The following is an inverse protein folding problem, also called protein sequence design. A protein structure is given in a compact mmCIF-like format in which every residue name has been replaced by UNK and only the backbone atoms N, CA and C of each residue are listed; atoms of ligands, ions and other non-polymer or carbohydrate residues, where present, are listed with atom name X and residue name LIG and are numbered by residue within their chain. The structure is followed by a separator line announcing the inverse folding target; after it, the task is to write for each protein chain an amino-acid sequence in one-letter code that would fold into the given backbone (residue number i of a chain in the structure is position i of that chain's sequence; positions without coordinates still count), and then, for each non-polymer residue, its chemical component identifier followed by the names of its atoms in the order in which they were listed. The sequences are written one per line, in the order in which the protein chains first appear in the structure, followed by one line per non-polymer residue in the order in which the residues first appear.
data_IF_686182961723
#
_entry.id   IF_686182961723
#
_cell.length_a   1.000
_cell.length_b   1.000
_cell.length_c   1.000
_cell.angle_alpha   90.00
_cell.angle_beta   90.00
_cell.angle_gamma   90.00
#
_symmetry.space_group_name_H-M   'P 1'
#
loop_
_entity.id
_entity.type
_entity.pdbx_description
1 polymer ?
#
# COMPACT_ATOMS: atom_id res chain seq x y z
N UNK A 1 -8.70 -4.50 -31.46
CA UNK A 1 -7.93 -5.40 -30.84
C UNK A 1 -8.04 -5.81 -29.69
N UNK A 2 -9.22 -5.16 -28.73
CA UNK A 2 -8.83 -5.23 -27.70
C UNK A 2 -9.51 -6.59 -26.91
N UNK A 3 -10.18 -7.33 -27.09
CA UNK A 3 -10.85 -7.99 -27.15
C UNK A 3 -10.32 -9.65 -27.18
N UNK A 4 -9.32 -9.69 -27.68
CA UNK A 4 -8.73 -11.07 -28.08
C UNK A 4 -7.79 -11.23 -26.56
N UNK A 5 -6.95 -10.22 -25.96
CA UNK A 5 -6.33 -10.33 -24.59
C UNK A 5 -7.01 -10.82 -23.54
N UNK A 6 -8.35 -10.08 -23.33
CA UNK A 6 -9.09 -11.22 -22.47
C UNK A 6 -9.57 -12.80 -22.37
N UNK A 7 -9.46 -12.79 -23.63
CA UNK A 7 -10.03 -14.72 -24.11
C UNK A 7 -8.46 -15.39 -24.04
N UNK A 8 -7.63 -14.73 -23.62
CA UNK A 8 -6.30 -15.30 -23.88
C UNK A 8 -6.28 -16.11 -22.52
N UNK A 9 -6.66 -14.93 -21.50
CA UNK A 9 -6.48 -15.08 -19.89
C UNK A 9 -7.84 -16.10 -19.57
N UNK A 10 -8.68 -15.99 -20.06
CA UNK A 10 -9.92 -17.15 -19.97
C UNK A 10 -9.77 -18.72 -20.46
N UNK A 11 -8.80 -18.51 -21.64
CA UNK A 11 -8.28 -19.82 -22.18
C UNK A 11 -7.71 -20.74 -21.30
N UNK A 12 -6.86 -19.85 -20.75
CA UNK A 12 -5.74 -20.88 -20.05
C UNK A 12 -6.66 -21.46 -18.28
N UNK A 13 -7.80 -20.75 -18.35
CA UNK A 13 -8.87 -21.28 -17.03
C UNK A 13 -9.29 -22.68 -17.82
N UNK A 14 -9.67 -22.32 -18.88
CA UNK A 14 -10.48 -23.24 -19.56
C UNK A 14 -10.16 -24.40 -20.42
N UNK A 15 -8.61 -23.97 -20.54
CA UNK A 15 -7.74 -25.46 -21.10
C UNK A 15 -7.73 -27.03 -21.17
N UNK A 16 -7.99 -27.63 -21.58
CA UNK A 16 -7.82 -29.03 -21.25
C UNK A 16 -6.46 -29.76 -20.63
N UNK A 17 -5.37 -28.94 -20.40
CA UNK A 17 -4.26 -29.06 -19.61
C UNK A 17 -4.35 -28.84 -18.16
N UNK A 18 -5.74 -28.14 -17.65
CA UNK A 18 -6.04 -28.40 -15.95
C UNK A 18 -7.26 -28.88 -16.15
N UNK A 19 -7.29 -30.55 -16.67
CA UNK A 19 -8.28 -31.05 -16.53
C UNK A 19 -7.49 -32.10 -15.14
N UNK A 20 -8.06 -32.25 -14.04
CA UNK A 20 -8.26 -33.06 -12.47
C UNK A 20 -8.58 -32.44 -11.50
N UNK A 21 -8.09 -30.80 -11.41
CA UNK A 21 -7.85 -30.34 -10.53
C UNK A 21 -9.48 -29.19 -10.23
N UNK A 22 -10.05 -29.14 -9.44
CA UNK A 22 -11.60 -28.28 -9.66
C UNK A 22 -10.93 -26.57 -9.54
N UNK A 23 -12.14 -26.16 -9.86
CA UNK A 23 -11.62 -24.64 -10.10
C UNK A 23 -11.80 -23.97 -9.19
N UNK A 24 -11.20 -23.43 -7.93
CA UNK A 24 -11.01 -23.03 -6.80
C UNK A 24 -11.43 -21.21 -6.92
N UNK A 25 -12.27 -20.63 -6.34
CA UNK A 25 -12.79 -19.35 -6.17
C UNK A 25 -12.82 -18.60 -5.16
N UNK A 26 -12.93 -17.31 -4.96
CA UNK A 26 -12.90 -17.01 -3.61
C UNK A 26 -13.27 -15.41 -4.00
N UNK A 27 -14.58 -14.52 -3.50
CA UNK A 27 -14.75 -13.53 -3.67
C UNK A 27 -14.88 -12.86 -2.21
N UNK A 28 -14.10 -11.46 -2.34
CA UNK A 28 -14.55 -10.60 -0.87
C UNK A 28 -14.63 -9.55 -1.49
N UNK A 29 -15.94 -8.75 -0.61
CA UNK A 29 -16.43 -7.57 -0.47
C UNK A 29 -16.11 -6.84 0.22
N UNK A 30 -15.23 -5.75 0.78
CA UNK A 30 -15.53 -4.86 1.61
C UNK A 30 -15.36 -3.63 1.82
N UNK A 31 -16.71 -3.36 1.92
CA UNK A 31 -17.48 -1.75 1.81
C UNK A 31 -17.06 -0.95 3.45
N UNK A 32 -17.00 0.30 3.22
CA UNK A 32 -16.97 1.30 4.20
C UNK A 32 -17.61 2.08 3.78
N UNK A 33 -18.17 3.24 4.80
CA UNK A 33 -18.60 4.27 4.98
C UNK A 33 -17.90 5.10 6.19
N UNK A 34 -17.21 6.43 6.18
CA UNK A 34 -16.84 7.36 6.90
C UNK A 34 -16.67 8.73 6.53
N UNK A 35 -17.27 9.02 7.88
CA UNK A 35 -17.55 10.56 8.63
C UNK A 35 -16.37 11.12 8.68
N UNK A 36 -16.23 12.24 8.51
CA UNK A 36 -14.96 13.30 8.82
C UNK A 36 -15.23 14.61 9.18
N UNK A 37 -14.55 14.70 10.51
CA UNK A 37 -14.99 16.01 10.97
C UNK A 37 -14.01 16.94 11.09
N UNK A 38 -13.32 18.08 10.69
CA UNK A 38 -12.44 18.73 10.81
C UNK A 38 -12.41 20.05 11.96
N UNK A 39 -12.15 19.76 12.99
CA UNK A 39 -12.16 20.87 14.14
C UNK A 39 -11.48 22.08 14.23
N UNK A 40 -9.62 21.93 13.60
CA UNK A 40 -8.74 22.61 13.31
C UNK A 40 -7.97 22.44 12.34
N UNK A 41 -8.16 23.81 11.34
CA UNK A 41 -7.71 23.59 10.09
C UNK A 41 -6.69 25.25 9.85
N UNK A 42 -5.65 25.14 9.76
CA UNK A 42 -4.45 25.81 9.70
C UNK A 42 -3.47 25.49 8.17
N UNK A 43 -4.77 25.05 7.52
CA UNK A 43 -4.00 24.03 6.76
C UNK A 43 -4.93 24.85 5.14
N UNK A 44 -4.09 25.47 4.03
CA UNK A 44 -4.30 25.70 2.43
C UNK A 44 -4.68 24.45 1.65
N UNK A 45 -4.38 22.97 2.44
CA UNK A 45 -5.47 21.78 1.85
C UNK A 45 -6.23 22.03 2.12
N UNK A 46 -7.15 21.68 0.38
CA UNK A 46 -8.34 22.51 -0.01
C UNK A 46 -9.30 21.17 -0.21
N UNK A 47 -8.78 19.76 -0.01
CA UNK A 47 -9.91 18.66 -0.24
C UNK A 47 -9.70 18.03 0.71
N UNK A 48 -10.65 17.76 1.87
CA UNK A 48 -11.13 17.15 2.86
C UNK A 48 -11.94 16.71 2.50
N UNK A 49 -12.46 15.28 2.24
CA UNK A 49 -13.48 15.12 2.23
C UNK A 49 -14.26 15.23 3.17
N UNK A 50 -15.29 15.21 3.39
CA UNK A 50 -16.45 15.58 4.58
C UNK A 50 -17.00 13.77 4.91
N UNK A 51 -17.04 13.09 3.99
CA UNK A 51 -17.68 11.65 3.75
C UNK A 51 -16.96 11.05 2.82
N UNK A 52 -16.42 9.63 3.09
CA UNK A 52 -15.71 8.40 1.92
C UNK A 52 -16.86 7.41 2.01
N UNK A 53 -17.19 6.90 0.88
CA UNK A 53 -18.11 5.90 0.75
C UNK A 53 -17.22 4.61 -0.11
N UNK A 54 -16.82 3.37 0.06
CA UNK A 54 -16.14 2.65 -0.54
C UNK A 54 -16.16 1.21 -0.56
N UNK A 55 -15.94 0.45 -1.35
CA UNK A 55 -16.26 -0.95 -1.31
C UNK A 55 -14.55 -1.45 -2.63
N UNK A 56 -14.07 -2.51 -1.66
CA UNK A 56 -12.74 -2.76 -2.10
C UNK A 56 -13.25 -4.26 -2.74
N UNK A 57 -13.17 -4.76 -3.90
CA UNK A 57 -13.50 -6.01 -4.44
C UNK A 57 -12.38 -6.93 -4.52
N UNK A 58 -12.36 -7.94 -3.97
CA UNK A 58 -11.29 -9.07 -4.72
C UNK A 58 -11.42 -10.33 -4.72
N UNK A 59 -11.22 -11.01 -5.65
CA UNK A 59 -11.43 -12.38 -6.76
C UNK A 59 -9.78 -12.64 -7.02
N UNK A 60 -10.16 -14.29 -6.13
CA UNK A 60 -8.76 -15.18 -6.48
C UNK A 60 -9.62 -16.37 -7.22
N UNK A 61 -8.65 -16.38 -7.72
CA UNK A 61 -9.24 -17.66 -8.96
C UNK A 61 -7.86 -18.97 -9.13
N UNK A 62 -8.05 -20.25 -8.94
CA UNK A 62 -7.08 -21.18 -8.39
C UNK A 62 -7.59 -22.17 -9.41
N UNK A 63 -6.61 -22.88 -10.48
CA UNK A 63 -6.99 -24.17 -11.16
C UNK A 63 -5.29 -24.70 -11.02
N UNK A 64 -5.15 -25.93 -10.60
CA UNK A 64 -3.80 -26.28 -10.87
C UNK A 64 -2.70 -25.30 -10.59
N UNK A 65 -1.85 -25.09 -10.74
CA UNK A 65 -0.36 -24.76 -10.63
C UNK A 65 -1.07 -22.91 -10.61
N UNK A 66 -2.20 -22.93 -11.54
CA UNK A 66 -2.31 -21.50 -12.48
C UNK A 66 -3.24 -20.60 -11.40
N UNK A 67 -3.35 -19.49 -11.40
CA UNK A 67 -3.69 -18.41 -10.07
C UNK A 67 -3.85 -17.14 -10.77
N UNK A 68 -5.27 -16.53 -10.63
CA UNK A 68 -5.41 -14.86 -11.17
C UNK A 68 -5.83 -14.26 -9.67
N UNK A 69 -5.32 -13.28 -9.47
CA UNK A 69 -5.90 -12.51 -8.53
C UNK A 69 -6.55 -11.32 -9.05
N UNK A 70 -7.27 -10.55 -8.82
CA UNK A 70 -8.23 -9.04 -9.50
C UNK A 70 -8.52 -8.40 -7.36
N UNK A 71 -8.39 -7.17 -7.83
CA UNK A 71 -8.65 -6.22 -6.76
C UNK A 71 -8.87 -5.12 -7.23
N UNK A 72 -10.33 -4.21 -6.86
CA UNK A 72 -10.83 -3.10 -7.29
C UNK A 72 -11.48 -2.43 -6.95
N UNK A 73 -10.81 -1.27 -6.19
CA UNK A 73 -11.57 -0.02 -5.41
C UNK A 73 -12.82 0.52 -6.48
N UNK A 74 -13.66 0.38 -5.35
CA UNK A 74 -14.90 1.32 -5.98
C UNK A 74 -15.17 2.60 -4.86
N UNK A 75 -15.16 3.62 -5.01
CA UNK A 75 -15.51 5.14 -4.46
C UNK A 75 -16.44 5.94 -4.86
N UNK A 76 -17.35 7.00 -4.30
CA UNK A 76 -18.12 7.77 -4.10
C UNK A 76 -17.66 8.64 -5.30
N UNK A 77 -16.17 9.09 -5.41
CA UNK A 77 -14.83 9.56 -6.23
C UNK A 77 -14.34 9.00 -7.11
N UNK A 78 -14.39 7.86 -7.14
CA UNK A 78 -13.27 7.23 -8.32
C UNK A 78 -13.48 5.82 -8.04
N UNK A 79 -12.74 5.20 -9.34
CA UNK A 79 -12.84 3.36 -9.34
C UNK A 79 -11.73 3.17 -9.76
N UNK A 80 -11.28 2.09 -9.34
CA UNK A 80 -9.62 1.83 -9.88
C UNK A 80 -9.44 0.24 -9.85
N UNK A 81 -8.40 -0.32 -10.80
CA UNK A 81 -7.92 -1.61 -10.57
C UNK A 81 -6.79 -1.46 -9.88
N UNK A 82 -6.79 -2.18 -8.93
CA UNK A 82 -6.02 -2.29 -8.04
C UNK A 82 -4.52 -3.03 -8.14
N UNK A 83 -5.10 -4.09 -8.27
CA UNK A 83 -4.30 -5.46 -8.73
C UNK A 83 -4.97 -6.34 -9.84
N UNK A 84 -4.36 -6.76 -10.48
CA UNK A 84 -4.62 -7.61 -12.02
C UNK A 84 -3.21 -8.54 -12.54
N UNK A 85 -3.12 -9.98 -11.52
CA UNK A 85 -1.67 -10.67 -11.56
C UNK A 85 -2.08 -11.79 -11.79
N UNK A 86 -1.54 -12.96 -12.87
CA UNK A 86 -1.58 -14.01 -13.11
C UNK A 86 -0.57 -14.92 -12.24
N UNK A 87 -0.42 -15.65 -11.25
CA UNK A 87 -0.04 -16.36 -10.59
C UNK A 87 0.64 -17.63 -11.24
N UNK A 88 1.94 -18.49 -10.94
CA UNK A 88 2.23 -19.39 -11.38
C UNK A 88 3.05 -20.28 -10.25
N UNK A 89 2.11 -20.97 -9.07
CA UNK A 89 2.70 -21.79 -8.58
C UNK A 89 3.91 -22.87 -8.85
N UNK A 90 4.64 -22.28 -8.55
CA UNK A 90 6.24 -22.97 -8.85
C UNK A 90 6.52 -24.25 -7.91
N UNK A 91 6.66 -23.90 -6.50
CA UNK A 91 6.57 -25.41 -5.62
C UNK A 91 5.58 -24.96 -4.88
N UNK A 92 5.27 -25.41 -3.85
CA UNK A 92 4.29 -25.57 -2.57
C UNK A 92 4.53 -24.18 -1.88
N UNK A 93 6.32 -23.61 -1.88
CA UNK A 93 6.35 -22.32 -1.13
C UNK A 93 6.62 -21.18 -1.95
N UNK A 94 6.12 -21.43 -3.06
CA UNK A 94 6.93 -20.37 -4.48
C UNK A 94 5.70 -19.84 -5.51
N UNK A 95 5.65 -18.55 -5.45
CA UNK A 95 4.68 -18.33 -6.31
C UNK A 95 5.39 -17.32 -7.22
N UNK A 96 5.10 -17.24 -8.39
CA UNK A 96 5.13 -16.08 -9.54
C UNK A 96 4.40 -15.60 -10.02
N UNK A 97 4.14 -14.50 -9.94
CA UNK A 97 3.28 -12.99 -10.41
C UNK A 97 3.75 -12.59 -11.60
N UNK A 98 2.81 -12.26 -12.70
CA UNK A 98 2.69 -11.11 -13.65
C UNK A 98 1.60 -10.76 -14.09
N UNK A 99 1.78 -9.38 -13.55
CA UNK A 99 0.78 -8.09 -13.34
C UNK A 99 1.38 -6.88 -12.80
N UNK A 100 -0.08 -6.22 -12.53
CA UNK A 100 -0.02 -5.26 -11.46
C UNK A 100 -0.12 -5.47 -9.75
N UNK A 101 0.67 -5.27 -8.88
CA UNK A 101 1.13 -6.13 -7.61
C UNK A 101 1.11 -4.69 -7.02
N UNK A 102 0.63 -4.87 -5.87
CA UNK A 102 1.42 -3.76 -4.40
C UNK A 102 2.83 -4.22 -4.14
N UNK A 103 3.14 -3.03 -3.81
CA UNK A 103 5.22 -3.48 -3.73
C UNK A 103 5.45 -3.80 -2.36
N UNK A 104 6.25 -4.82 -2.44
CA UNK A 104 6.30 -5.72 -1.37
C UNK A 104 7.16 -5.08 -0.14
N UNK A 105 7.84 -3.65 -0.59
CA UNK A 105 8.21 -2.81 0.46
C UNK A 105 7.38 -2.10 1.27
N UNK A 106 6.04 -1.46 1.26
CA UNK A 106 5.26 -1.03 1.89
C UNK A 106 4.05 -2.49 2.70
N UNK A 107 5.34 -2.71 4.07
CA UNK A 107 4.49 -3.90 4.89
C UNK A 107 3.09 -3.59 5.30
N UNK A 108 2.48 -2.39 5.43
CA UNK A 108 1.07 -1.97 6.16
C UNK A 108 0.21 -2.27 4.60
N UNK A 109 0.60 -2.03 3.40
CA UNK A 109 -0.21 -1.97 2.37
C UNK A 109 -0.10 -3.38 1.78
N UNK A 110 0.62 -4.38 2.12
CA UNK A 110 0.57 -5.64 2.26
C UNK A 110 -0.28 -6.39 2.93
N UNK A 111 -0.36 -6.31 4.03
CA UNK A 111 -1.00 -6.66 5.34
C UNK A 111 -2.34 -6.53 4.93
N UNK A 112 -2.81 -5.48 4.50
CA UNK A 112 -4.45 -4.59 4.82
C UNK A 112 -4.74 -4.73 3.31
N UNK A 113 -4.35 -4.47 2.28
CA UNK A 113 -4.60 -3.93 0.80
C UNK A 113 -5.40 -2.76 1.09
N UNK A 114 -6.28 -2.74 0.31
CA UNK A 114 -7.21 -1.64 0.41
C UNK A 114 -8.61 -1.39 1.30
N UNK A 115 -8.87 -2.70 1.85
CA UNK A 115 -9.71 -3.27 2.60
C UNK A 115 -9.81 -2.72 4.02
N UNK A 116 -10.82 -1.53 4.34
CA UNK A 116 -10.60 -0.48 5.38
C UNK A 116 -11.39 -1.94 6.78
N UNK A 117 -11.80 -2.29 6.59
CA UNK A 117 -12.14 -3.38 7.28
C UNK A 117 -11.15 -4.12 7.96
N UNK A 118 -9.88 -4.66 7.37
CA UNK A 118 -8.82 -5.34 7.62
C UNK A 118 -8.11 -4.29 8.42
N UNK A 119 -7.96 -3.19 8.53
CA UNK A 119 -7.47 -2.46 9.69
C UNK A 119 -7.86 -1.64 10.66
N UNK A 120 -7.53 -2.07 12.28
CA UNK A 120 -7.76 -1.24 13.17
C UNK A 120 -8.51 0.68 12.85
N UNK A 121 -7.02 0.91 12.76
CA UNK A 121 -7.33 2.15 12.48
C UNK A 121 -7.93 2.74 11.00
N UNK A 122 -8.55 3.79 11.00
CA UNK A 122 -8.91 4.13 9.86
C UNK A 122 -8.04 4.97 9.00
N UNK A 123 -7.27 5.76 9.42
CA UNK A 123 -5.66 6.34 8.53
C UNK A 123 -4.79 5.18 8.44
N UNK A 124 -4.16 4.77 6.76
CA UNK A 124 -2.52 4.49 6.97
C UNK A 124 -1.70 5.14 7.72
N UNK A 125 -0.63 4.75 7.87
CA UNK A 125 0.54 5.16 7.85
C UNK A 125 1.10 6.29 6.68
N UNK A 126 1.43 7.58 6.89
CA UNK A 126 1.50 8.68 6.75
C UNK A 126 2.57 8.22 5.17
N UNK A 127 3.75 7.49 5.17
CA UNK A 127 4.67 6.64 4.32
C UNK A 127 3.90 5.20 3.45
N UNK A 128 3.23 4.75 4.11
CA UNK A 128 2.19 3.95 3.34
C UNK A 128 1.11 4.27 2.73
N UNK A 129 0.23 5.88 3.01
CA UNK A 129 -0.73 6.65 2.13
C UNK A 129 -0.03 5.90 0.30
N UNK A 130 -1.80 5.42 0.03
CA UNK A 130 -1.70 5.57 -1.83
C UNK A 130 -1.14 6.73 -2.61
N UNK A 131 -0.71 6.30 -3.64
CA UNK A 131 -0.43 7.05 -4.71
C UNK A 131 -1.48 8.06 -5.60
N UNK A 132 -1.29 9.28 -3.80
CA UNK A 132 -2.28 10.73 -4.82
C UNK A 132 -1.45 11.63 -4.24
N UNK A 133 -1.71 12.86 -4.00
CA UNK A 133 -1.33 13.97 -3.52
C UNK A 133 -0.36 13.87 -2.14
N UNK A 134 -0.84 12.77 -0.90
CA UNK A 134 -0.14 12.37 -0.01
C UNK A 134 0.78 10.98 0.46
N UNK A 135 0.62 10.19 -0.63
CA UNK A 135 1.53 9.00 -1.19
C UNK A 135 2.54 9.96 -1.82
N UNK A 136 4.28 9.11 -0.92
CA UNK A 136 5.66 9.88 -1.41
C UNK A 136 6.42 8.37 -1.49
N UNK A 137 5.37 7.24 -1.97
CA UNK A 137 6.12 5.71 -2.30
C UNK A 137 5.19 5.41 -3.27
N UNK A 138 6.17 4.91 -3.96
CA UNK A 138 5.36 4.31 -5.08
C UNK A 138 4.81 2.69 -4.51
N UNK A 139 3.32 2.78 -4.71
CA UNK A 139 2.81 1.67 -4.13
C UNK A 139 2.31 0.37 -4.94
N UNK A 140 2.05 0.90 -6.36
CA UNK A 140 1.48 -0.34 -7.62
C UNK A 140 2.60 0.00 -8.35
N UNK A 141 3.41 -1.25 -8.62
CA UNK A 141 4.17 -1.64 -9.79
C UNK A 141 3.47 -3.11 -11.23
N UNK A 142 3.80 -2.68 -12.44
CA UNK A 142 3.83 -3.56 -13.34
C UNK A 142 4.35 -4.07 -13.35
N UNK A 143 4.76 -5.74 -13.50
CA UNK A 143 5.66 -6.22 -13.75
C UNK A 143 6.04 -7.75 -13.61
N UNK A 144 6.86 -8.50 -12.39
CA UNK A 144 7.01 -9.66 -12.14
C UNK A 144 7.16 -9.45 -10.07
N UNK A 145 6.40 -10.27 -9.83
CA UNK A 145 7.03 -10.60 -8.41
C UNK A 145 6.69 -11.96 -8.05
N UNK A 146 8.04 -12.17 -7.17
CA UNK A 146 8.00 -13.54 -6.65
C UNK A 146 8.62 -13.42 -5.42
N UNK A 147 7.23 -14.58 -5.00
CA UNK A 147 6.56 -14.76 -3.14
C UNK A 147 7.01 -15.83 -2.91
N UNK A 148 7.90 -15.88 -1.60
CA UNK A 148 8.07 -17.35 -1.24
C UNK A 148 8.18 -17.49 0.50
N UNK A 149 7.45 -18.54 0.90
CA UNK A 149 7.11 -18.93 1.95
C UNK A 149 8.04 -19.95 2.62
N UNK A 150 9.02 -20.35 3.01
CA UNK A 150 9.75 -22.00 3.60
C UNK A 150 10.18 -21.84 4.75
N UNK A 151 9.48 -22.96 5.85
CA UNK A 151 9.42 -23.27 6.58
C UNK A 151 10.86 -23.48 7.10
N UNK A 152 11.92 -23.13 8.24
CA UNK A 152 12.76 -22.59 9.14
C UNK A 152 13.37 -23.61 10.04
N UNK A 153 14.21 -23.79 10.60
CA UNK A 153 14.30 -24.26 12.01
C UNK A 153 13.23 -24.13 13.01
N UNK A 154 13.35 -25.07 14.26
CA UNK A 154 12.41 -24.62 15.24
C UNK A 154 10.91 -23.96 14.88
N UNK A 155 10.09 -24.67 13.59
CA UNK A 155 9.07 -23.72 12.87
C UNK A 155 8.88 -22.54 13.19
N UNK A 156 10.18 -21.77 12.74
CA UNK A 156 10.00 -20.53 12.20
C UNK A 156 9.88 -20.29 10.89
N UNK A 157 9.57 -19.46 9.91
CA UNK A 157 9.08 -19.28 8.90
C UNK A 157 9.66 -17.87 7.59
N UNK A 158 10.42 -18.45 6.92
CA UNK A 158 11.21 -17.39 6.17
C UNK A 158 10.33 -17.09 5.18
N UNK A 159 9.81 -15.27 5.03
CA UNK A 159 9.02 -14.81 3.87
C UNK A 159 9.71 -14.14 3.17
N UNK A 160 9.89 -14.46 1.96
CA UNK A 160 10.69 -13.20 0.79
C UNK A 160 9.64 -12.72 -0.21
N UNK A 161 9.84 -11.74 -0.82
CA UNK A 161 9.60 -11.17 -1.96
C UNK A 161 10.64 -10.37 -2.73
N UNK A 162 10.62 -10.93 -3.92
CA UNK A 162 11.26 -10.29 -4.77
C UNK A 162 10.62 -9.19 -6.08
N UNK A 163 10.66 -8.22 -6.17
CA UNK A 163 10.22 -7.88 -7.57
C UNK A 163 10.76 -6.82 -8.36
N UNK A 164 10.46 -6.84 -9.47
CA UNK A 164 10.75 -5.50 -10.48
C UNK A 164 9.29 -5.57 -11.86
N UNK A 165 9.62 -3.90 -11.98
CA UNK A 165 8.49 -3.63 -12.75
C UNK A 165 8.34 -2.45 -13.26
N UNK A 166 7.85 -1.38 -13.88
CA UNK A 166 7.10 -0.30 -14.84
C UNK A 166 6.69 0.23 -12.76
N UNK A 167 7.55 1.12 -12.88
CA UNK A 167 7.07 2.53 -11.94
C UNK A 167 6.32 3.41 -11.75
N UNK A 168 5.62 4.03 -11.07
CA UNK A 168 4.64 5.28 -11.66
C UNK A 168 5.65 6.16 -12.39
N UNK A 169 4.88 6.84 -12.23
CA UNK A 169 4.77 8.62 -13.20
C UNK A 169 4.47 9.69 -11.81
N UNK A 170 5.41 10.76 -11.48
CA UNK A 170 4.94 11.48 -11.24
C UNK A 170 4.41 12.77 -11.41
N UNK A 171 3.05 13.46 -11.53
CA UNK A 171 2.51 14.38 -11.94
C UNK A 171 1.60 15.70 -11.03
N UNK A 172 1.62 16.13 -11.53
CA UNK A 172 0.71 17.28 -10.41
C UNK A 172 -0.05 16.89 -9.23
N UNK A 173 -0.78 15.57 -10.10
CA UNK A 173 -2.01 15.05 -9.10
C UNK A 173 -1.01 13.83 -8.47
N UNK A 174 -0.16 13.91 -8.18
CA UNK A 174 0.79 12.45 -7.29
C UNK A 174 1.78 11.77 -8.53
N UNK A 175 1.63 10.53 -7.44
CA UNK A 175 2.26 9.20 -8.68
C UNK A 175 1.07 8.89 -9.06
N UNK A 176 1.07 8.17 -10.40
CA UNK A 176 0.31 7.29 -11.31
C UNK A 176 0.36 5.91 -11.51
N UNK A 177 -0.31 5.14 -10.83
CA UNK A 177 0.25 3.68 -11.26
C UNK A 177 0.24 3.59 -13.16
N UNK A 178 0.68 2.54 -13.13
CA UNK A 178 0.55 2.39 -14.81
C UNK A 178 -0.71 1.87 -14.99
N UNK A 179 -1.60 2.47 -16.29
CA UNK A 179 -2.66 1.97 -16.62
C UNK A 179 -2.57 0.92 -17.37
N UNK A 180 -3.06 -0.28 -16.96
CA UNK A 180 -3.34 -1.41 -18.07
C UNK A 180 -4.12 -1.59 -18.64
N UNK A 181 -4.99 -0.92 -18.85
CA UNK A 181 -5.99 -0.70 -19.84
C UNK A 181 -5.88 0.54 -21.00
N UNK A 182 -5.34 1.59 -20.13
CA UNK A 182 -4.61 2.85 -21.04
C UNK A 182 -3.32 3.28 -21.39
N UNK A 183 -2.36 2.19 -21.62
CA UNK A 183 -1.07 1.72 -21.13
C UNK A 183 -0.45 3.55 -21.93
N UNK A 184 0.62 3.88 -21.11
CA UNK A 184 1.17 4.77 -21.41
C UNK A 184 2.46 4.21 -21.81
N UNK A 185 3.58 5.27 -22.49
CA UNK A 185 4.86 5.26 -22.87
C UNK A 185 5.58 6.19 -21.52
N UNK A 186 7.00 6.22 -21.89
CA UNK A 186 8.28 6.82 -21.12
C UNK A 186 8.49 6.38 -19.44
N UNK A 187 7.59 5.38 -18.95
CA UNK A 187 7.93 4.78 -17.90
C UNK A 187 9.53 4.30 -17.50
N UNK A 188 9.64 3.84 -16.22
CA UNK A 188 10.93 3.75 -15.81
C UNK A 188 10.75 2.38 -14.67
N UNK A 189 11.86 1.56 -14.59
CA UNK A 189 11.69 0.52 -14.16
C UNK A 189 12.11 1.10 -12.32
N UNK A 190 11.68 -0.11 -11.23
CA UNK A 190 11.35 -0.48 -10.12
C UNK A 190 12.27 -1.60 -9.89
N UNK A 191 12.79 -1.90 -8.52
CA UNK A 191 13.29 -3.24 -8.29
C UNK A 191 13.14 -3.35 -6.32
N UNK A 192 12.69 -4.45 -5.87
CA UNK A 192 11.96 -4.15 -4.62
C UNK A 192 12.37 -5.74 -4.06
N UNK A 193 12.86 -5.53 -3.07
CA UNK A 193 13.01 -7.01 -2.14
C UNK A 193 12.30 -6.72 -0.47
N UNK A 194 12.23 -7.99 0.26
CA UNK A 194 11.75 -7.80 1.13
C UNK A 194 11.95 -9.33 2.05
N UNK A 195 12.48 -9.18 2.64
CA UNK A 195 12.43 -10.73 3.80
C UNK A 195 12.50 -10.14 5.43
N UNK A 196 11.54 -11.38 5.68
CA UNK A 196 10.86 -11.55 7.25
C UNK A 196 11.11 -13.06 7.70
N UNK A 197 11.43 -12.63 9.13
CA UNK A 197 11.12 -13.84 9.87
C UNK A 197 9.85 -13.89 10.69
N UNK A 198 8.94 -15.29 10.64
CA UNK A 198 7.91 -15.41 11.59
C UNK A 198 8.07 -16.79 12.54
N UNK A 199 7.43 -16.50 13.83
CA UNK A 199 7.41 -17.80 14.41
C UNK A 199 6.47 -19.13 14.15
N UNK A 200 5.87 -18.72 12.92
CA UNK A 200 4.83 -19.43 12.88
C UNK A 200 4.39 -19.55 10.99
N UNK A 201 3.39 -20.22 10.79
CA UNK A 201 3.06 -20.17 9.11
C UNK A 201 1.84 -18.87 9.24
N UNK A 202 0.78 -18.98 10.21
CA UNK A 202 -0.07 -18.06 10.51
C UNK A 202 0.11 -16.85 11.30
N UNK A 203 1.62 -16.53 11.81
CA UNK A 203 2.03 -15.29 13.10
C UNK A 203 2.10 -14.37 12.71
N UNK A 204 1.31 -13.27 12.69
CA UNK A 204 1.24 -11.97 12.77
C UNK A 204 2.42 -11.65 13.47
N UNK A 205 3.02 -11.96 14.58
CA UNK A 205 4.63 -11.69 14.76
C UNK A 205 5.59 -11.78 14.46
N UNK A 206 6.57 -11.25 13.68
CA UNK A 206 7.77 -11.22 13.19
C UNK A 206 8.25 -9.99 12.96
N UNK A 207 9.74 -10.18 12.09
CA UNK A 207 10.07 -9.14 11.84
C UNK A 207 11.38 -9.16 10.28
N UNK A 208 11.19 -7.83 10.01
CA UNK A 208 12.36 -8.24 8.59
C UNK A 208 13.18 -7.05 7.95
N UNK A 209 13.36 -7.20 6.97
CA UNK A 209 14.23 -5.57 6.14
C UNK A 209 13.16 -5.81 4.90
N UNK A 210 13.56 -4.58 4.21
CA UNK A 210 13.23 -4.43 2.82
C UNK A 210 14.06 -3.17 2.16
N UNK A 211 14.28 -3.17 0.74
CA UNK A 211 14.86 -2.25 0.41
C UNK A 211 13.95 -2.22 -1.09
N UNK A 212 14.58 -1.18 -1.81
CA UNK A 212 13.92 -0.59 -3.17
C UNK A 212 15.12 0.19 -4.08
N UNK A 213 14.95 0.09 -5.14
CA UNK A 213 15.67 0.99 -6.25
C UNK A 213 14.68 1.34 -7.24
N UNK A 214 14.08 2.57 -7.07
CA UNK A 214 13.08 2.93 -7.92
C UNK A 214 13.64 4.00 -8.96
N UNK A 215 13.16 3.65 -10.28
CA UNK A 215 13.07 5.54 -10.97
C UNK A 215 12.06 6.00 -11.15
N UNK A 216 11.37 7.00 -10.97
CA UNK A 216 10.12 7.81 -11.04
C UNK A 216 10.14 8.80 -12.21
N UNK A 217 9.68 8.40 -13.59
CA UNK A 217 9.62 9.12 -14.45
C UNK A 217 8.49 10.78 -13.86
N UNK A 218 8.76 11.49 -14.28
CA UNK A 218 8.36 12.94 -13.80
C UNK A 218 8.12 14.23 -14.71
N UNK A 219 8.77 14.18 -16.26
CA UNK A 219 8.52 14.68 -16.98
C UNK A 219 7.69 15.67 -17.38
N UNK A 220 6.14 16.03 -16.65
CA UNK A 220 5.28 16.85 -16.72
C UNK A 220 5.33 18.16 -15.69
N UNK A 221 6.17 17.65 -14.75
CA UNK A 221 6.27 18.41 -13.07
C UNK A 221 7.31 19.67 -13.74
N UNK A 222 7.02 21.01 -13.43
CA UNK A 222 7.90 22.11 -13.31
C UNK A 222 7.51 22.77 -11.80
N UNK A 223 8.27 22.22 -10.96
CA UNK A 223 8.22 22.69 -9.44
C UNK A 223 9.49 23.95 -9.32
N UNK A 224 10.37 24.16 -10.51
CA UNK A 224 10.65 25.55 -9.93
C UNK A 224 10.68 26.54 -11.14
N UNK A 225 10.63 27.14 -10.79
CA UNK A 225 10.39 28.44 -12.09
C UNK A 225 10.16 27.61 -13.54
N UNK A 226 9.68 27.00 -13.47
CA UNK A 226 9.03 26.48 -14.88
C UNK A 226 10.25 25.10 -15.00
N UNK A 227 11.33 25.22 -14.62
CA UNK A 227 12.11 23.91 -14.81
C UNK A 227 11.47 22.28 -14.88
N UNK A 228 11.92 21.42 -15.37
CA UNK A 228 11.06 20.23 -15.40
C UNK A 228 11.81 19.32 -14.95
N UNK A 229 11.15 18.59 -14.30
CA UNK A 229 12.08 16.98 -13.91
C UNK A 229 12.10 15.85 -15.03
N UNK A 230 13.14 15.42 -15.38
CA UNK A 230 13.18 14.32 -16.05
C UNK A 230 12.98 12.85 -14.92
N UNK A 231 13.45 13.04 -14.34
CA UNK A 231 13.22 11.33 -13.17
C UNK A 231 13.81 11.69 -11.86
N UNK A 232 13.34 10.55 -11.00
CA UNK A 232 13.46 10.54 -9.76
C UNK A 232 14.31 9.56 -9.96
N UNK A 233 15.40 9.33 -8.98
CA UNK A 233 16.11 7.78 -8.49
C UNK A 233 15.53 8.09 -7.04
N UNK A 234 14.99 6.90 -6.58
CA UNK A 234 14.89 6.56 -5.31
C UNK A 234 15.02 5.00 -4.32
N UNK A 235 15.99 5.33 -3.60
CA UNK A 235 16.48 4.01 -2.87
C UNK A 235 15.83 3.91 -1.56
N UNK A 236 15.04 3.18 -0.94
CA UNK A 236 14.45 2.73 0.36
C UNK A 236 14.86 1.84 0.57
N UNK A 237 15.13 1.66 2.51
CA UNK A 237 15.52 0.91 2.98
C UNK A 237 14.75 1.11 3.98
N UNK A 238 14.55 -0.37 4.92
CA UNK A 238 13.35 -0.27 5.71
C UNK A 238 13.54 -1.40 6.66
N UNK A 239 13.15 -1.71 8.07
CA UNK A 239 13.76 -2.68 9.11
C UNK A 239 11.86 -2.45 9.59
N UNK A 240 11.43 -3.23 9.61
CA UNK A 240 10.09 -3.76 10.42
C UNK A 240 9.64 -4.89 11.46
N UNK A 241 8.99 -4.82 12.22
CA UNK A 241 8.57 -5.82 13.71
C UNK A 241 7.23 -5.75 13.78
N UNK A 242 7.07 -6.95 14.21
CA UNK A 242 5.31 -7.08 14.90
C UNK A 242 5.35 -7.89 15.81
N UNK A 243 4.37 -7.77 16.72
CA UNK A 243 3.97 -8.72 17.83
C UNK A 243 2.77 -8.82 18.19
N UNK A 244 2.13 -9.89 17.54
CA UNK A 244 0.63 -10.16 18.36
C UNK A 244 0.64 -11.14 19.10
N UNK A 245 -0.33 -11.27 20.32
CA UNK A 245 -1.10 -11.96 20.68
C UNK A 245 -2.23 -12.09 20.98
N UNK A 246 -2.95 -12.79 22.15
CA UNK A 246 -4.38 -12.68 22.25
C UNK A 246 -5.00 -11.37 22.68
N UNK A 247 -4.56 -10.24 23.21
CA UNK A 247 -4.66 -8.90 23.96
C UNK A 247 -4.40 -7.90 23.13
N UNK A 248 -2.67 -8.31 22.72
CA UNK A 248 -2.04 -6.94 22.09
C UNK A 248 -1.49 -7.47 20.45
N UNK A 249 -1.65 -6.32 20.16
CA UNK A 249 -0.46 -5.75 18.80
C UNK A 249 0.01 -4.72 18.18
N UNK A 250 1.42 -4.89 18.64
CA UNK A 250 2.47 -4.41 18.40
C UNK A 250 3.30 -4.23 16.86
N UNK A 251 3.28 -3.10 16.30
CA UNK A 251 3.96 -2.73 15.06
C UNK A 251 4.09 -1.65 14.65
N UNK A 252 5.44 -1.58 14.34
CA UNK A 252 6.47 -0.62 14.04
C UNK A 252 7.50 -0.37 12.91
N UNK A 253 7.77 0.26 12.16
CA UNK A 253 8.65 0.47 10.71
C UNK A 253 9.31 1.59 10.90
N UNK A 254 10.58 1.69 10.34
CA UNK A 254 11.35 2.52 10.35
C UNK A 254 12.08 2.46 8.89
N UNK A 255 11.85 3.65 8.08
CA UNK A 255 12.47 3.96 6.66
C UNK A 255 13.38 4.82 6.64
N UNK A 256 14.69 4.65 5.53
CA UNK A 256 15.14 5.92 5.49
C UNK A 256 15.30 5.34 3.69
N UNK A 257 15.13 7.03 3.04
CA UNK A 257 15.03 7.21 1.99
C UNK A 257 16.26 8.18 1.51
N UNK A 258 17.04 7.64 0.37
CA UNK A 258 17.50 8.64 -0.08
C UNK A 258 17.30 8.73 -1.92
N UNK A 259 17.30 10.27 -2.20
CA UNK A 259 16.23 10.69 -3.66
C UNK A 259 17.72 11.40 -3.85
N UNK A 260 17.00 11.09 -5.48
CA UNK A 260 18.03 12.22 -6.51
C UNK A 260 16.88 12.72 -7.56
N UNK A 261 16.99 13.77 -7.25
CA UNK A 261 15.91 14.53 -8.88
C UNK A 261 16.84 15.07 -9.97
N UNK A 262 16.83 14.35 -11.15
CA UNK A 262 17.45 15.03 -12.18
C UNK A 262 16.51 15.98 -13.19
N UNK A 263 16.89 17.34 -13.12
CA UNK A 263 16.37 18.57 -14.11
C UNK A 263 16.38 18.07 -15.05
N UNK A 264 15.55 18.58 -16.43
CA UNK A 264 15.74 18.18 -17.72
C UNK A 264 16.98 19.51 -18.52
N UNK A 265 17.31 20.31 -17.38
CA UNK A 265 18.50 21.62 -17.57
C UNK A 265 20.26 20.79 -17.03
N UNK A 266 19.70 19.20 -16.99
CA UNK A 266 21.30 18.62 -16.65
C UNK A 266 21.68 19.00 -15.02
N UNK A 267 20.90 19.12 -14.36
CA UNK A 267 21.28 19.80 -12.64
C UNK A 267 20.74 18.41 -12.37
N UNK A 268 21.33 18.11 -10.75
CA UNK A 268 20.56 16.79 -10.02
C UNK A 268 20.61 17.90 -8.13
N UNK A 269 19.41 17.38 -7.67
CA UNK A 269 19.43 17.68 -6.26
C UNK A 269 19.01 16.42 -5.69
N UNK A 270 19.94 16.19 -4.29
CA UNK A 270 20.00 14.92 -3.72
C UNK A 270 19.77 15.15 -2.38
N UNK A 271 19.16 14.17 -1.72
CA UNK A 271 18.30 14.30 -0.43
C UNK A 271 18.24 12.84 0.56
N UNK A 272 17.98 13.09 1.32
CA UNK A 272 17.99 12.10 2.26
C UNK A 272 16.78 12.12 3.49
N UNK A 273 15.47 11.37 3.76
CA UNK A 273 14.73 11.81 4.84
C UNK A 273 14.38 10.37 5.57
N UNK A 274 14.23 10.44 6.64
CA UNK A 274 13.85 9.21 7.82
C UNK A 274 12.33 9.60 7.46
N UNK A 275 11.81 8.06 8.08
CA UNK A 275 10.63 8.04 8.38
C UNK A 275 10.04 6.80 9.28
N UNK A 276 9.48 6.77 10.21
CA UNK A 276 8.82 5.69 11.24
C UNK A 276 7.65 5.96 11.63
N UNK A 277 6.86 5.05 12.17
CA UNK A 277 5.57 4.79 13.23
C UNK A 277 5.96 3.53 13.61
N UNK A 278 4.85 3.66 15.26
CA UNK A 278 5.43 2.92 16.10
C UNK A 278 3.29 2.76 16.22
N UNK A 279 2.63 1.51 16.08
CA UNK A 279 1.61 1.19 16.47
C UNK A 279 1.18 0.36 17.71
N UNK A 280 0.19 0.79 18.07
CA UNK A 280 0.16 -0.30 19.19
C UNK A 280 -1.74 -0.79 19.61
N UNK A 281 -2.06 -1.57 19.74
CA UNK A 281 -3.36 -1.83 19.82
C UNK A 281 -3.70 -3.19 20.94
N UNK A 282 -4.99 -2.57 21.45
CA UNK A 282 -5.32 -3.59 22.99
C UNK A 282 -6.50 -4.27 22.70
N UNK A 283 -6.88 -5.46 22.84
CA UNK A 283 -7.80 -5.52 22.61
C UNK A 283 -8.52 -5.83 24.92
N UNK A 284 -9.28 -5.20 24.98
CA UNK A 284 -9.88 -4.86 26.33
C UNK A 284 -11.35 -5.72 27.28
N UNK A 285 -11.58 -5.80 26.36
CA UNK A 285 -13.15 -6.52 25.92
C UNK A 285 -13.28 -7.40 24.88
N UNK A 286 -14.11 -8.13 24.61
CA UNK A 286 -13.93 -9.68 23.59
C UNK A 286 -14.32 -8.76 22.11
N UNK A 287 -15.09 -7.54 22.17
CA UNK A 287 -15.35 -6.96 20.63
C UNK A 287 -15.05 -5.74 20.81
N UNK A 288 -14.29 -4.99 21.19
CA UNK A 288 -13.41 -4.06 21.72
C UNK A 288 -12.08 -3.87 21.70
N UNK A 289 -11.40 -3.43 20.40
CA UNK A 289 -10.00 -3.15 20.71
C UNK A 289 -9.66 -1.39 20.40
N UNK A 290 -8.78 -1.03 21.53
CA UNK A 290 -7.97 0.46 21.71
C UNK A 290 -6.67 0.41 20.61
N UNK A 291 -6.80 1.52 20.27
CA UNK A 291 -5.08 1.54 19.36
C UNK A 291 -5.20 2.76 19.30
N UNK A 292 -3.40 3.37 19.44
CA UNK A 292 -3.28 4.23 18.76
C UNK A 292 -1.72 3.70 18.16
N UNK A 293 -1.14 5.66 17.36
CA UNK A 293 -0.22 5.21 16.68
C UNK A 293 0.40 6.55 16.43
N UNK A 294 1.42 6.88 16.33
CA UNK A 294 2.53 7.72 16.38
C UNK A 294 3.73 7.12 15.11
N UNK A 295 3.69 8.63 14.53
CA UNK A 295 4.25 8.82 13.15
C UNK A 295 5.07 9.86 12.89
N UNK A 296 6.29 9.86 12.57
CA UNK A 296 7.25 10.94 12.35
C UNK A 296 8.32 11.02 11.25
N UNK A 297 8.49 11.91 10.34
CA UNK A 297 9.44 11.95 9.00
C UNK A 297 10.61 13.38 10.20
N UNK A 298 11.52 12.59 9.38
CA UNK A 298 13.04 12.83 9.66
C UNK A 298 13.77 14.04 8.49
N UNK A 299 14.33 14.66 8.71
CA UNK A 299 14.75 15.12 7.35
C UNK A 299 14.20 15.98 6.38
N UNK A 300 12.70 16.22 6.39
CA UNK A 300 11.94 16.83 5.90
C UNK A 300 12.01 18.72 5.20
N UNK A 301 12.58 18.92 6.56
CA UNK A 301 12.81 20.73 5.70
C UNK A 301 13.53 20.68 4.67
N UNK A 302 14.33 20.23 4.24
CA UNK A 302 15.02 20.88 3.30
C UNK A 302 15.12 19.69 2.18
N UNK A 303 14.13 18.77 1.73
CA UNK A 303 13.29 17.54 1.18
C UNK A 303 13.50 17.98 -0.34
N UNK A 304 13.82 18.48 -1.37
CA UNK A 304 13.28 18.67 -2.28
C UNK A 304 12.48 17.99 -2.73
N UNK A 305 12.34 16.46 -2.64
CA UNK A 305 11.45 15.17 -3.21
C UNK A 305 9.90 15.27 -2.63
N UNK A 306 10.37 15.59 -0.87
CA UNK A 306 9.09 15.93 -0.12
C UNK A 306 8.18 16.89 -0.48
N UNK A 307 8.62 18.41 -0.55
CA UNK A 307 8.05 19.35 -1.24
C UNK A 307 7.33 19.06 -2.51
N UNK A 308 7.50 18.16 -2.99
CA UNK A 308 6.17 17.83 -4.40
C UNK A 308 5.15 17.30 -3.84
N UNK A 309 5.27 16.40 -2.69
CA UNK A 309 3.87 16.11 -1.46
C UNK A 309 3.41 16.99 -0.66
N UNK A 310 3.04 18.12 -1.02
CA UNK A 310 2.72 19.25 0.01
C UNK A 310 1.59 18.08 1.64
N UNK A 311 0.96 17.30 0.60
CA UNK A 311 -0.36 16.63 1.77
C UNK A 311 0.39 15.69 2.44
N UNK A 312 1.96 15.23 2.25
CA UNK A 312 2.58 14.26 3.01
C UNK A 312 2.83 15.10 3.97
N UNK A 313 2.18 13.87 5.71
CA UNK A 313 2.05 14.19 6.94
C UNK A 313 3.26 13.92 7.60
N UNK A 314 4.44 14.80 8.11
CA UNK A 314 5.61 14.60 8.54
C UNK A 314 5.46 14.65 10.18
N UNK A 315 4.21 14.45 10.48
CA UNK A 315 4.12 13.93 11.91
C UNK A 315 2.67 13.87 11.97
N UNK A 316 2.34 12.47 12.86
CA UNK A 316 0.77 12.37 13.05
C UNK A 316 0.54 12.23 14.47
N UNK A 317 -0.11 11.91 15.38
CA UNK A 317 -0.62 11.20 16.13
C UNK A 317 -1.91 10.88 16.32
N UNK A 318 -2.20 9.26 16.57
CA UNK A 318 -3.75 9.17 16.65
C UNK A 318 -3.98 8.21 17.74
N UNK A 319 -5.51 7.93 17.67
CA UNK A 319 -5.65 6.92 18.65
C UNK A 319 -7.37 6.48 18.02
N UNK A 320 -7.93 5.72 18.83
CA UNK A 320 -8.92 5.38 18.38
C UNK A 320 -9.48 4.15 19.69
N UNK A 321 -11.03 3.45 18.73
CA UNK A 321 -11.56 2.58 19.19
C UNK A 321 -12.39 1.94 18.84
N UNK A 322 -12.14 0.58 18.07
CA UNK A 322 -12.66 -0.29 17.19
C UNK A 322 -13.82 -1.03 17.97
N UNK A 323 -14.90 -1.59 17.66
CA UNK A 323 -15.91 -1.83 17.67
C UNK A 323 -16.63 -2.75 16.74
N UNK A 324 -16.35 -4.54 17.32
CA UNK A 324 -16.45 -5.24 16.25
C UNK A 324 -17.90 -6.08 16.70
N UNK A 325 -19.38 -4.94 16.19
CA UNK A 325 -20.07 -5.47 16.82
C UNK A 325 -21.11 -6.06 16.34
N UNK A 326 -20.73 -6.85 15.04
CA UNK A 326 -21.84 -8.49 14.55
C UNK A 326 -20.37 -8.86 13.91
N UNK A 327 -20.57 -9.50 13.57
CA UNK A 327 -19.99 -10.74 13.21
C UNK A 327 -19.63 -10.30 11.54
N UNK A 328 -18.14 -10.47 11.07
CA UNK A 328 -17.60 -9.38 9.58
C UNK A 328 -17.82 -7.58 10.11
N UNK A 329 -18.61 -7.20 10.94
CA UNK A 329 -18.82 -5.67 11.14
C UNK A 329 -18.33 -4.90 12.34
N UNK A 330 -17.39 -3.54 11.79
CA UNK A 330 -16.97 -2.82 12.74
C UNK A 330 -17.19 -1.72 12.37
N UNK A 331 -16.94 -0.98 13.94
CA UNK A 331 -17.81 0.62 13.74
C UNK A 331 -16.35 1.29 14.44
N UNK A 332 -15.60 2.21 13.86
CA UNK A 332 -14.42 2.91 14.33
C UNK A 332 -14.73 4.15 14.70
N UNK A 333 -13.83 4.76 15.82
CA UNK A 333 -14.33 5.71 16.18
C UNK A 333 -12.84 6.20 16.40
N UNK A 334 -12.01 6.77 15.94
CA UNK A 334 -10.94 7.51 15.80
C UNK A 334 -10.13 9.42 15.62
N UNK A 335 -9.40 9.70 16.54
CA UNK A 335 -8.77 11.15 16.59
C UNK A 335 -7.27 11.32 15.99
N UNK A 336 -7.43 12.18 14.79
CA UNK A 336 -6.05 12.15 14.60
C UNK A 336 -5.69 13.71 14.86
N UNK A 337 -4.66 14.20 14.82
CA UNK A 337 -3.43 15.17 14.80
C UNK A 337 -2.23 15.45 13.81
N UNK A 338 -2.28 16.17 12.35
CA UNK A 338 -1.75 16.00 11.59
C UNK A 338 -0.56 17.01 10.83
N UNK A 339 0.55 16.99 11.22
CA UNK A 339 1.44 17.91 10.79
C UNK A 339 1.76 18.08 9.52
N UNK A 340 1.68 18.96 8.79
CA UNK A 340 1.70 18.55 7.17
C UNK A 340 3.13 20.03 6.98
N UNK A 341 4.15 19.98 5.95
CA UNK A 341 5.29 20.98 5.52
C UNK A 341 4.41 22.18 5.91
N UNK A 342 3.02 22.72 5.22
CA UNK A 342 2.21 23.78 5.14
C UNK A 342 1.28 23.97 6.14
N UNK A 343 1.03 22.87 7.29
CA UNK A 343 -0.20 23.14 7.97
C UNK A 343 -0.21 22.17 9.19
N UNK A 344 -1.28 22.09 9.34
CA UNK A 344 -1.89 21.34 10.71
C UNK A 344 -3.16 21.33 10.62
N UNK A 345 -3.43 20.28 10.34
CA UNK A 345 -5.04 19.78 11.00
C UNK A 345 -5.94 18.81 12.10
N UNK A 346 -6.78 18.72 12.89
CA UNK A 346 -7.01 18.02 13.67
C UNK A 346 -8.47 17.21 13.03
N UNK A 347 -8.78 16.08 13.37
CA UNK A 347 -10.13 15.43 12.49
C UNK A 347 -10.60 14.65 13.46
N UNK A 348 -11.84 13.87 13.68
CA UNK A 348 -12.90 12.83 14.16
C UNK A 348 -13.41 12.00 12.95
N UNK A 349 -12.97 10.91 13.32
CA UNK A 349 -13.37 10.12 11.86
C UNK A 349 -14.32 9.19 12.78
N UNK A 350 -15.53 8.69 11.98
CA UNK A 350 -16.51 7.73 12.56
C UNK A 350 -16.32 7.03 10.56
N UNK A 351 -15.88 5.84 11.21
CA UNK A 351 -16.14 4.37 10.30
C UNK A 351 -17.06 3.24 10.52
N UNK A 352 -17.95 3.20 9.54
CA UNK A 352 -18.39 1.36 9.12
C UNK A 352 -17.91 0.75 8.45
N UNK A 353 -17.35 -0.39 8.91
CA UNK A 353 -16.68 -1.52 7.81
C UNK A 353 -16.87 -3.01 7.69
N UNK A 354 -17.28 -3.36 6.88
CA UNK A 354 -17.15 -4.56 6.59
C UNK A 354 -16.78 -5.77 6.06
N UNK A 355 -17.01 -7.10 6.16
CA UNK A 355 -16.24 -7.76 5.20
C UNK A 355 -17.01 -9.08 4.52
N UNK A 356 -17.78 -9.12 3.22
CA UNK A 356 -18.87 -9.79 2.58
C UNK A 356 -18.18 -11.13 1.73
N UNK A 357 -18.82 -12.49 2.11
CA UNK A 357 -18.13 -13.45 1.36
C UNK A 357 -19.28 -13.77 0.42
#
# INVERSE_FOLDING_TARGET
MRVSRLLFVLAVFCSPLARGDPLQHEFLLMPSATAIGTFDRQSPLTQLYDEVVQADALLSLQKGPFKLFGEYLLSDHEGDLERFQLGWQLSSDTVIWIGRYHQPTSVYNHDHHHGQYLQTSITRPGIDEWEDLRGVLPQHFTGVLIESSREMLDGWRLRTAIAGGLAPKLNNDGLQPFDLIHPDSGRRMGYQARASLHPGEFSDSGFGVLVADDQIAATELRPIKGIGIDHIDLQLYGLFGAYADDDWKLAATVYVAHTVLHYLIGQAAEDSFGFGYVQAERRFARDFTGFVRYEEAAGVGNSPYLHLFQQFARERYLGGVRWDFLDRQALTLQVTDSFFINGHFSDVRLQWSAALF
#
